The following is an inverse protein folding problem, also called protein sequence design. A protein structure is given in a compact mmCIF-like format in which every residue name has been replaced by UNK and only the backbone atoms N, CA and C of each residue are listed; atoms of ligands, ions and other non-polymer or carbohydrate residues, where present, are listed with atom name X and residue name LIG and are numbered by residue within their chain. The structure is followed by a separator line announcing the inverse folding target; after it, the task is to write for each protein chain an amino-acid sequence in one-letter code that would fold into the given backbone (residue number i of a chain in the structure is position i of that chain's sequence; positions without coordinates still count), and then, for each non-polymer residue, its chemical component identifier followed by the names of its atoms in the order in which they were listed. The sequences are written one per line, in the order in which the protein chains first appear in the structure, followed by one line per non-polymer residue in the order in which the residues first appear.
data_IF_379276943456
#
_entry.id   IF_379276943456
#
_cell.length_a   1.000
_cell.length_b   1.000
_cell.length_c   1.000
_cell.angle_alpha   90.00
_cell.angle_beta   90.00
_cell.angle_gamma   90.00
#
_symmetry.space_group_name_H-M   'P 1'
#
loop_
_entity.id
_entity.type
_entity.pdbx_description
1 polymer ?
#
# COMPACT_ATOMS: atom_id res chain seq x y z
N UNK A 1 -47.74 -57.00 19.64
CA UNK A 1 -47.33 -55.41 20.06
C UNK A 1 -45.61 -55.22 19.94
N UNK A 2 -45.74 -54.43 19.07
CA UNK A 2 -44.02 -53.88 18.50
C UNK A 2 -44.56 -52.64 18.48
N UNK A 3 -44.21 -51.75 18.62
CA UNK A 3 -43.86 -50.25 19.17
C UNK A 3 -43.37 -50.10 18.24
N UNK A 4 -43.16 -48.66 16.78
CA UNK A 4 -42.55 -48.39 15.98
C UNK A 4 -42.33 -46.92 16.63
N UNK A 5 -41.08 -46.51 16.57
CA UNK A 5 -40.38 -45.35 17.10
C UNK A 5 -40.46 -44.38 15.86
N UNK A 6 -41.14 -43.28 15.81
CA UNK A 6 -40.50 -42.30 14.41
C UNK A 6 -39.29 -41.46 14.94
N UNK A 7 -38.24 -41.28 14.32
CA UNK A 7 -37.61 -40.60 15.01
C UNK A 7 -37.55 -39.47 13.45
N UNK A 8 -38.10 -38.33 14.16
CA UNK A 8 -37.87 -36.61 13.01
C UNK A 8 -36.26 -36.36 12.93
N UNK A 9 -35.74 -36.36 12.17
CA UNK A 9 -34.31 -35.51 11.96
C UNK A 9 -35.00 -34.14 11.06
N UNK A 10 -35.03 -33.58 11.99
CA UNK A 10 -34.86 -31.84 12.14
C UNK A 10 -33.78 -31.87 11.10
N UNK A 11 -34.12 -31.54 9.67
CA UNK A 11 -32.82 -30.49 8.72
C UNK A 11 -32.53 -29.50 9.56
N UNK A 12 -31.34 -28.91 10.05
CA UNK A 12 -30.77 -27.49 9.98
C UNK A 12 -30.36 -26.91 8.61
N UNK A 13 -30.88 -26.35 7.98
CA UNK A 13 -30.41 -25.65 6.84
C UNK A 13 -29.49 -24.64 7.54
N UNK A 14 -28.17 -24.81 8.01
CA UNK A 14 -26.63 -23.46 8.14
C UNK A 14 -27.05 -23.02 6.64
N UNK A 15 -27.85 -21.82 6.75
CA UNK A 15 -27.27 -20.77 5.48
C UNK A 15 -25.75 -20.26 5.40
N UNK A 16 -25.21 -20.99 4.49
CA UNK A 16 -23.91 -20.56 4.08
C UNK A 16 -23.87 -19.23 4.11
N UNK A 17 -23.34 -18.07 4.57
CA UNK A 17 -22.79 -17.17 4.55
C UNK A 17 -22.84 -16.57 2.80
N UNK A 18 -23.75 -16.12 2.30
CA UNK A 18 -23.28 -15.75 0.64
C UNK A 18 -21.82 -15.03 0.55
N UNK A 19 -20.90 -15.39 0.21
CA UNK A 19 -20.15 -14.40 0.23
C UNK A 19 -19.96 -13.04 -0.76
N UNK A 20 -20.15 -12.21 -0.25
CA UNK A 20 -20.43 -10.70 -1.14
C UNK A 20 -19.10 -10.87 -1.57
N UNK A 21 -18.66 -10.50 -2.92
CA UNK A 21 -17.51 -9.66 -3.33
C UNK A 21 -17.27 -8.72 -3.04
N UNK A 22 -15.99 -8.45 -2.35
CA UNK A 22 -15.69 -7.06 -1.90
C UNK A 22 -15.76 -6.10 -2.84
N UNK A 23 -16.42 -4.77 -3.37
CA UNK A 23 -16.34 -4.03 -4.34
C UNK A 23 -14.85 -3.76 -4.72
N UNK A 24 -14.87 -3.45 -5.97
CA UNK A 24 -13.23 -3.04 -6.57
C UNK A 24 -13.25 -1.52 -7.09
N UNK A 25 -12.69 -1.08 -6.26
CA UNK A 25 -12.45 0.47 -6.33
C UNK A 25 -12.60 1.00 -8.38
N UNK A 26 -13.27 1.64 -8.70
CA UNK A 26 -13.25 2.16 -10.15
C UNK A 26 -11.43 2.71 -10.74
N UNK A 27 -11.29 2.84 -11.73
CA UNK A 27 -10.32 4.08 -12.24
C UNK A 27 -10.96 5.25 -12.66
N UNK A 28 -9.95 5.79 -12.14
CA UNK A 28 -10.37 7.49 -12.20
C UNK A 28 -10.74 8.22 -10.86
N UNK A 29 -10.74 9.84 -10.57
CA UNK A 29 -11.00 10.64 -9.71
C UNK A 29 -12.05 11.17 -10.21
N UNK A 30 -13.11 10.23 -10.70
CA UNK A 30 -14.38 11.45 -11.02
C UNK A 30 -15.59 11.74 -9.91
N UNK A 31 -15.25 11.30 -8.93
CA UNK A 31 -16.35 11.91 -7.73
C UNK A 31 -15.40 13.05 -7.23
N UNK A 32 -17.11 14.16 -7.28
CA UNK A 32 -16.79 15.12 -6.50
C UNK A 32 -16.05 15.01 -5.51
N UNK A 33 -15.41 16.03 -4.95
CA UNK A 33 -14.81 16.17 -3.17
C UNK A 33 -15.65 16.14 -2.06
N UNK A 34 -15.94 14.75 -1.74
CA UNK A 34 -17.17 14.51 -0.29
C UNK A 34 -16.84 15.69 0.50
N UNK A 35 -17.60 16.67 0.34
CA UNK A 35 -17.14 17.23 1.47
C UNK A 35 -17.34 16.30 2.80
N UNK A 36 -16.65 16.10 3.71
CA UNK A 36 -16.61 14.89 4.74
C UNK A 36 -16.76 16.25 5.75
N UNK A 37 -17.86 16.43 6.93
CA UNK A 37 -17.86 17.07 7.85
C UNK A 37 -16.87 16.79 8.86
N UNK A 38 -16.20 17.97 8.34
CA UNK A 38 -15.13 18.23 9.52
C UNK A 38 -15.34 18.57 10.87
N UNK A 39 -15.28 17.44 12.03
CA UNK A 39 -15.80 17.09 13.39
C UNK A 39 -15.33 17.04 14.71
N UNK A 40 -13.51 16.84 14.10
CA UNK A 40 -13.24 16.92 15.93
C UNK A 40 -11.93 17.87 15.82
N UNK A 41 -11.91 19.08 16.82
CA UNK A 41 -10.40 19.57 16.56
C UNK A 41 -9.51 18.41 17.69
N UNK A 42 -9.38 17.12 17.80
CA UNK A 42 -8.15 15.84 18.06
C UNK A 42 -7.54 16.01 17.36
N UNK A 43 -7.83 16.26 15.41
CA UNK A 43 -7.11 14.85 15.06
C UNK A 43 -8.12 13.70 14.84
N UNK A 44 -7.37 12.97 13.81
CA UNK A 44 -7.99 11.64 13.01
C UNK A 44 -6.70 10.54 13.32
N UNK A 45 -6.80 9.41 14.22
CA UNK A 45 -5.96 8.50 13.69
C UNK A 45 -6.03 7.54 12.48
N UNK A 46 -5.05 7.32 11.57
CA UNK A 46 -5.20 6.54 10.84
C UNK A 46 -3.97 5.38 10.85
N UNK A 47 -4.92 3.72 10.93
CA UNK A 47 -3.30 3.09 11.02
C UNK A 47 -3.17 2.18 9.70
N UNK A 48 -2.07 2.20 9.24
CA UNK A 48 -1.82 2.34 8.01
C UNK A 48 -0.69 0.74 7.71
N UNK A 49 -1.08 -0.37 7.08
CA UNK A 49 -0.06 -1.30 6.83
C UNK A 49 0.40 -1.16 5.40
N UNK A 50 1.80 -1.43 5.56
CA UNK A 50 2.52 -2.14 4.53
C UNK A 50 3.14 -3.67 4.80
N UNK A 51 2.63 -4.51 3.62
CA UNK A 51 2.97 -5.89 3.77
C UNK A 51 3.55 -6.19 2.03
N UNK A 52 4.86 -6.95 1.94
CA UNK A 52 5.12 -7.85 0.83
C UNK A 52 4.93 -9.62 1.26
N UNK A 53 3.96 -9.78 0.69
CA UNK A 53 2.76 -11.42 0.82
C UNK A 53 3.70 -12.53 0.83
N UNK A 54 4.83 -12.17 -0.44
CA UNK A 54 5.57 -13.29 -1.26
C UNK A 54 4.19 -14.39 -1.82
N UNK A 55 3.23 -13.67 -2.57
CA UNK A 55 1.83 -14.47 -3.00
C UNK A 55 2.79 -15.19 -4.61
N UNK A 56 3.82 -15.02 -5.19
CA UNK A 56 4.04 -15.91 -6.23
C UNK A 56 3.62 -17.04 -6.33
N UNK A 57 3.00 -17.12 -7.45
CA UNK A 57 2.26 -18.53 -7.95
C UNK A 57 3.05 -19.62 -8.36
N UNK A 58 2.87 -20.84 -7.98
CA UNK A 58 3.19 -22.60 -8.57
C UNK A 58 3.81 -22.23 -9.97
N UNK A 59 4.49 -22.84 -10.68
CA UNK A 59 5.82 -23.19 -10.24
C UNK A 59 6.69 -22.38 -9.89
N UNK A 60 6.52 -21.06 -9.17
CA UNK A 60 7.67 -19.69 -9.59
C UNK A 60 8.25 -20.59 -7.61
N UNK A 61 7.51 -20.69 -6.78
CA UNK A 61 7.76 -20.99 -5.25
C UNK A 61 6.46 -22.22 -5.19
N UNK A 62 6.66 -23.03 -3.99
CA UNK A 62 5.78 -23.52 -3.51
C UNK A 62 4.44 -23.41 -3.23
N UNK A 63 3.80 -24.23 -3.08
CA UNK A 63 2.15 -23.73 -2.77
C UNK A 63 2.22 -22.81 -1.13
N UNK A 64 1.93 -21.72 -1.50
CA UNK A 64 1.59 -20.77 -0.45
C UNK A 64 0.42 -20.65 0.26
N UNK A 65 -0.71 -21.07 -0.38
CA UNK A 65 -2.23 -20.92 -0.01
C UNK A 65 -2.54 -21.14 1.53
N UNK A 66 -1.98 -21.65 2.40
CA UNK A 66 -2.22 -21.90 4.24
C UNK A 66 -1.30 -20.85 4.55
N UNK A 67 -0.49 -20.03 4.16
CA UNK A 67 0.11 -19.27 4.84
C UNK A 67 -0.24 -17.88 4.40
N UNK A 68 -0.93 -17.66 3.11
CA UNK A 68 -1.89 -16.56 2.44
C UNK A 68 -2.97 -16.68 3.41
N UNK A 69 -4.25 -18.12 3.68
CA UNK A 69 -5.10 -17.80 4.12
C UNK A 69 -4.74 -17.65 5.97
N UNK A 70 -3.44 -17.67 6.37
CA UNK A 70 -3.44 -17.30 7.69
C UNK A 70 -2.89 -15.92 7.37
N UNK A 71 -2.78 -15.38 6.77
CA UNK A 71 -2.24 -13.86 6.86
C UNK A 71 -3.99 -12.98 6.80
N UNK A 72 -4.73 -13.51 6.22
CA UNK A 72 -6.22 -13.19 6.13
C UNK A 72 -6.97 -13.32 7.43
N UNK A 73 -6.58 -14.74 7.97
CA UNK A 73 -7.43 -14.77 9.23
C UNK A 73 -6.63 -14.32 10.38
N UNK A 74 -5.12 -13.76 11.01
CA UNK A 74 -4.69 -12.75 11.57
C UNK A 74 -5.25 -11.78 10.93
N UNK A 75 -5.35 -11.24 9.89
CA UNK A 75 -5.68 -9.43 10.09
C UNK A 75 -7.13 -9.41 10.07
N UNK A 76 -8.13 -10.69 10.17
CA UNK A 76 -9.33 -11.13 10.69
C UNK A 76 -9.91 -10.95 12.10
N UNK A 77 -8.40 -11.41 12.78
CA UNK A 77 -8.50 -11.55 14.23
C UNK A 77 -8.10 -10.13 14.81
N UNK A 78 -7.19 -9.42 14.07
CA UNK A 78 -7.00 -8.40 14.91
C UNK A 78 -8.41 -7.17 14.59
N UNK A 79 -8.97 -7.52 13.68
CA UNK A 79 -10.34 -6.72 13.82
C UNK A 79 -10.89 -7.20 14.58
N UNK A 80 -11.35 -8.27 15.03
CA UNK A 80 -12.69 -8.43 16.04
C UNK A 80 -11.86 -8.01 17.59
N UNK A 81 -10.30 -7.93 17.48
CA UNK A 81 -9.97 -7.29 19.00
C UNK A 81 -9.76 -5.50 18.99
N UNK A 82 -9.99 -5.03 17.45
CA UNK A 82 -9.70 -3.61 17.40
C UNK A 82 -8.43 -3.43 17.19
N UNK A 83 -7.23 -3.99 16.89
CA UNK A 83 -6.26 -3.74 16.87
C UNK A 83 -6.10 -3.59 14.92
N UNK A 84 -6.88 -4.14 14.34
CA UNK A 84 -6.72 -4.06 13.01
C UNK A 84 -6.12 -2.97 12.31
N UNK A 85 -5.45 -2.74 11.45
CA UNK A 85 -4.86 -1.95 10.21
C UNK A 85 -6.18 -1.05 9.49
N UNK A 86 -6.34 0.22 9.68
CA UNK A 86 -7.39 0.65 8.88
C UNK A 86 -7.45 0.80 6.83
N UNK A 87 -5.85 0.55 6.94
CA UNK A 87 -5.58 0.40 5.62
C UNK A 87 -4.57 -0.09 5.62
N UNK A 88 -4.72 -1.26 4.36
CA UNK A 88 -2.94 -2.72 4.00
C UNK A 88 -2.60 -2.47 2.77
N UNK A 89 -2.29 -2.01 2.34
CA UNK A 89 -1.45 -2.19 1.04
C UNK A 89 -0.59 -3.26 1.03
N UNK A 90 -0.72 -4.28 -0.32
CA UNK A 90 0.47 -5.55 -0.53
C UNK A 90 1.26 -5.46 -1.58
N UNK A 91 2.11 -5.91 -1.64
CA UNK A 91 3.28 -6.10 -2.48
C UNK A 91 3.44 -7.79 -2.81
N UNK A 92 3.14 -8.21 -3.94
CA UNK A 92 3.44 -9.99 -4.51
C UNK A 92 2.11 -10.67 -3.88
N UNK A 93 0.94 -9.56 -4.23
CA UNK A 93 -0.13 -10.20 -3.71
C UNK A 93 -0.61 -11.00 -5.38
N UNK A 94 0.34 -11.59 -6.24
CA UNK A 94 -0.31 -12.02 -7.58
C UNK A 94 -1.01 -13.32 -7.58
N UNK A 95 -0.97 -14.48 -7.05
CA UNK A 95 -2.06 -15.39 -6.86
C UNK A 95 -3.36 -14.88 -6.07
N UNK A 96 -4.25 -15.97 -6.51
CA UNK A 96 -5.89 -15.82 -6.44
C UNK A 96 -5.75 -15.96 -5.07
N UNK A 97 -4.92 -16.42 -4.13
CA UNK A 97 -5.16 -16.61 -2.76
C UNK A 97 -4.42 -15.67 -2.12
N UNK A 98 -3.36 -14.92 -2.75
CA UNK A 98 -2.74 -13.69 -2.01
C UNK A 98 -4.09 -12.82 -2.02
N UNK A 99 -4.88 -12.42 -3.25
CA UNK A 99 -5.91 -11.88 -3.57
C UNK A 99 -7.23 -11.89 -2.65
N UNK A 100 -7.48 -13.06 -2.08
CA UNK A 100 -8.46 -13.54 -1.46
C UNK A 100 -8.08 -13.18 0.35
N UNK A 101 -6.94 -12.41 0.76
CA UNK A 101 -6.64 -11.87 1.72
C UNK A 101 -7.80 -10.84 2.30
N UNK A 102 -8.12 -10.08 1.57
CA UNK A 102 -9.19 -9.02 1.53
C UNK A 102 -10.20 -9.41 2.03
N UNK A 103 -10.69 -10.47 1.58
CA UNK A 103 -12.30 -10.64 1.59
C UNK A 103 -12.18 -11.51 3.17
N UNK A 104 -11.28 -12.31 3.18
CA UNK A 104 -10.98 -13.21 4.12
C UNK A 104 -10.88 -12.80 5.70
N UNK A 105 -10.04 -11.14 5.39
CA UNK A 105 -9.78 -10.31 6.51
C UNK A 105 -11.17 -9.48 7.15
N UNK A 106 -12.24 -8.89 6.07
CA UNK A 106 -13.16 -8.58 5.99
C UNK A 106 -12.87 -6.86 6.04
N UNK A 107 -11.93 -6.86 4.77
CA UNK A 107 -12.00 -5.15 4.22
C UNK A 107 -13.26 -4.78 3.31
N UNK A 108 -13.75 -3.96 3.54
CA UNK A 108 -14.79 -3.65 2.87
C UNK A 108 -14.72 -2.86 1.45
N UNK A 109 -13.89 -2.52 1.23
CA UNK A 109 -13.09 -1.52 -0.13
C UNK A 109 -11.73 -2.40 -0.63
N UNK A 110 -11.57 -2.72 -2.10
CA UNK A 110 -10.47 -2.80 -2.49
C UNK A 110 -10.07 -2.22 -3.49
N UNK A 111 -8.12 -2.34 -3.92
CA UNK A 111 -8.16 -1.26 -5.18
C UNK A 111 -6.88 -2.62 -5.65
N UNK A 112 -6.77 -2.69 -6.76
CA UNK A 112 -5.57 -3.76 -7.42
C UNK A 112 -4.88 -2.91 -8.30
N UNK A 113 -3.12 -2.78 -8.46
CA UNK A 113 -2.21 -2.07 -9.41
C UNK A 113 -2.99 -2.49 -10.62
N UNK A 114 -1.66 -2.41 -11.85
CA UNK A 114 -1.43 -2.80 -12.93
C UNK A 114 -1.65 -4.26 -13.16
N UNK A 115 -2.91 -4.85 -13.86
CA UNK A 115 -2.74 -5.99 -14.42
C UNK A 115 -1.88 -6.54 -15.30
N UNK A 116 -1.80 -7.76 -15.83
CA UNK A 116 -0.57 -8.35 -16.65
C UNK A 116 -0.97 -7.57 -17.98
N UNK A 117 -2.22 -6.93 -18.47
CA UNK A 117 -2.37 -6.73 -19.92
C UNK A 117 -2.70 -5.02 -19.68
N UNK A 118 -2.39 -4.45 -18.58
CA UNK A 118 -2.31 -2.77 -18.62
C UNK A 118 -1.13 -2.32 -19.03
N UNK A 119 -1.05 -1.74 -20.35
CA UNK A 119 0.08 -1.09 -21.08
C UNK A 119 1.16 -0.15 -20.31
N UNK A 120 2.04 -0.86 -20.18
CA UNK A 120 3.25 0.28 -19.59
C UNK A 120 3.23 1.93 -20.38
N UNK A 121 3.48 3.33 -20.27
CA UNK A 121 3.78 4.16 -20.62
C UNK A 121 4.82 3.72 -22.06
N UNK A 122 4.39 4.56 -22.85
CA UNK A 122 5.66 4.34 -23.79
C UNK A 122 7.13 5.03 -23.99
N UNK A 123 7.72 4.27 -24.17
CA UNK A 123 9.59 4.52 -23.46
C UNK A 123 9.39 5.39 -24.51
N UNK A 124 9.99 6.35 -23.45
CA UNK A 124 10.92 7.50 -24.15
C UNK A 124 12.20 7.60 -23.69
N UNK A 125 12.67 6.61 -22.80
CA UNK A 125 14.01 6.52 -22.23
C UNK A 125 14.50 5.66 -23.10
N UNK A 126 16.05 6.31 -23.33
CA UNK A 126 16.62 5.12 -23.78
C UNK A 126 16.72 3.81 -23.71
N UNK A 127 17.13 2.51 -24.52
CA UNK A 127 17.22 1.38 -23.78
C UNK A 127 17.89 0.51 -22.82
N UNK A 128 18.05 0.04 -22.23
CA UNK A 128 18.96 -0.46 -21.11
C UNK A 128 20.12 -1.09 -21.38
N UNK A 129 21.13 -0.43 -21.18
CA UNK A 129 22.32 -0.47 -21.81
C UNK A 129 23.14 -1.85 -21.96
N UNK A 130 21.99 -2.80 -21.11
CA UNK A 130 22.66 -4.18 -21.59
C UNK A 130 20.87 -5.02 -21.15
N UNK A 131 21.17 -6.23 -22.08
CA UNK A 131 19.73 -7.05 -22.09
C UNK A 131 20.26 -8.43 -21.54
N UNK A 132 19.43 -9.37 -20.76
CA UNK A 132 19.12 -10.73 -20.30
C UNK A 132 17.97 -11.33 -20.60
N UNK A 133 17.75 -11.79 -22.00
CA UNK A 133 16.88 -12.21 -22.41
C UNK A 133 16.18 -13.79 -21.36
N UNK A 134 17.72 -14.60 -21.40
CA UNK A 134 17.76 -15.52 -20.17
C UNK A 134 17.39 -15.34 -19.35
N UNK A 135 17.20 -14.27 -18.68
CA UNK A 135 16.60 -13.82 -17.58
C UNK A 135 14.88 -13.26 -17.09
N UNK A 136 14.67 -13.86 -18.64
CA UNK A 136 13.02 -12.66 -18.49
C UNK A 136 12.75 -11.40 -18.95
N UNK A 137 14.07 -10.68 -19.38
CA UNK A 137 13.71 -9.58 -20.37
C UNK A 137 13.77 -9.19 -21.83
N UNK A 138 12.83 -8.51 -21.75
CA UNK A 138 12.28 -8.89 -23.11
C UNK A 138 11.18 -9.49 -23.38
N UNK A 139 10.56 -10.47 -22.81
CA UNK A 139 9.03 -11.52 -23.13
C UNK A 139 7.72 -11.02 -22.87
N UNK A 140 7.80 -9.42 -22.05
CA UNK A 140 6.71 -9.35 -21.52
C UNK A 140 6.37 -9.27 -20.14
N UNK A 141 5.44 -8.87 -19.79
CA UNK A 141 4.88 -9.38 -18.17
C UNK A 141 3.71 -10.25 -18.45
N UNK A 142 4.00 -11.59 -17.40
CA UNK A 142 3.03 -12.39 -17.19
C UNK A 142 2.59 -12.55 -16.07
N UNK A 143 2.75 -11.67 -15.39
CA UNK A 143 2.04 -11.79 -13.87
C UNK A 143 1.42 -10.08 -14.14
N UNK A 144 0.92 -10.28 -13.04
CA UNK A 144 0.41 -8.13 -12.96
C UNK A 144 1.00 -7.41 -11.95
N UNK A 145 1.29 -6.36 -11.42
CA UNK A 145 2.08 -5.93 -10.61
C UNK A 145 2.29 -6.60 -9.07
N UNK A 146 0.94 -7.08 -8.93
CA UNK A 146 0.84 -7.60 -7.26
C UNK A 146 0.46 -7.18 -6.73
N UNK A 147 0.21 -5.43 -6.63
CA UNK A 147 -0.20 -4.57 -5.99
C UNK A 147 -1.67 -4.67 -5.44
N UNK A 148 -2.05 -4.36 -4.10
CA UNK A 148 -3.76 -4.39 -3.64
C UNK A 148 -3.13 -3.57 -2.37
N UNK A 149 -4.43 -2.57 -2.32
CA UNK A 149 -5.05 -1.47 -1.65
C UNK A 149 -6.14 -2.20 -0.76
N UNK A 150 -6.12 -2.38 0.58
CA UNK A 150 -7.59 -2.78 1.31
C UNK A 150 -7.89 -1.64 2.28
N UNK A 151 -9.22 -0.76 2.36
CA UNK A 151 -9.49 -0.13 2.91
C UNK A 151 -11.05 -0.65 3.92
N UNK A 152 -10.73 0.76 4.87
CA UNK A 152 -12.07 0.10 5.38
C UNK A 152 -13.40 1.28 5.42
N UNK A 153 -12.16 2.45 4.86
CA UNK A 153 -13.07 3.11 4.59
C UNK A 153 -13.16 3.46 2.96
N UNK A 154 -14.23 4.25 2.30
CA UNK A 154 -14.63 4.35 1.06
C UNK A 154 -13.31 4.90 0.20
N UNK A 155 -13.25 4.20 -0.83
CA UNK A 155 -12.12 4.20 -2.04
C UNK A 155 -12.93 5.27 -2.64
N UNK A 156 -12.34 6.77 -2.62
CA UNK A 156 -13.40 7.60 -3.94
C UNK A 156 -12.96 7.21 -5.37
N UNK A 157 -11.56 6.44 -5.68
CA UNK A 157 -10.93 6.22 -6.72
C UNK A 157 -9.90 6.16 -7.02
N UNK A 158 -9.12 5.51 -8.04
CA UNK A 158 -7.66 5.06 -7.77
C UNK A 158 -7.28 5.76 -9.23
N UNK A 159 -5.78 5.79 -9.19
CA UNK A 159 -4.65 5.86 -10.65
C UNK A 159 -4.19 4.99 -10.61
N UNK A 160 -3.35 3.87 -11.33
CA UNK A 160 -2.68 3.14 -11.38
C UNK A 160 -1.22 3.18 -12.53
N UNK A 161 -0.23 2.67 -12.90
CA UNK A 161 0.28 2.87 -13.91
C UNK A 161 1.25 1.69 -13.81
N UNK A 162 1.44 0.78 -14.80
CA UNK A 162 2.81 -0.09 -15.17
C UNK A 162 4.14 0.25 -15.36
N UNK A 163 5.39 0.25 -14.62
CA UNK A 163 6.65 1.19 -15.13
C UNK A 163 6.90 0.76 -16.75
N UNK A 164 7.49 1.78 -17.43
CA UNK A 164 8.34 1.69 -18.31
C UNK A 164 8.76 0.48 -18.52
N UNK A 165 8.87 -0.46 -19.95
CA UNK A 165 9.44 -1.93 -20.01
C UNK A 165 11.00 -1.89 -19.83
N UNK A 166 11.49 -0.59 -20.29
CA UNK A 166 12.87 -0.58 -20.00
C UNK A 166 13.31 0.04 -18.69
N UNK A 167 12.61 0.12 -17.69
CA UNK A 167 12.40 0.53 -16.41
C UNK A 167 12.61 -1.08 -15.40
N UNK A 168 12.92 -2.33 -16.01
CA UNK A 168 13.18 -3.72 -15.31
C UNK A 168 14.17 -4.01 -15.71
N UNK A 169 14.63 -5.05 -14.99
CA UNK A 169 16.10 -6.03 -14.81
C UNK A 169 15.47 -7.38 -14.70
N UNK A 170 16.37 -8.11 -15.52
CA UNK A 170 16.02 -9.89 -15.39
C UNK A 170 14.59 -9.93 -15.00
N UNK A 171 14.36 -11.04 -14.01
CA UNK A 171 12.88 -11.97 -13.44
C UNK A 171 11.91 -10.86 -13.51
N UNK A 172 12.10 -10.14 -12.94
CA UNK A 172 11.12 -8.48 -12.16
C UNK A 172 10.68 -8.28 -13.60
N UNK A 173 10.71 -8.25 -14.61
CA UNK A 173 10.16 -8.28 -15.75
C UNK A 173 9.33 -8.70 -16.26
N UNK A 174 8.96 -10.13 -15.37
CA UNK A 174 7.85 -11.04 -15.40
C UNK A 174 6.60 -10.18 -15.17
N UNK A 175 6.72 -9.77 -14.34
CA UNK A 175 5.86 -8.83 -13.69
C UNK A 175 5.57 -7.88 -14.19
N UNK A 176 4.16 -7.02 -14.38
CA UNK A 176 3.93 -5.93 -14.61
C UNK A 176 4.14 -4.83 -13.72
N UNK A 177 5.27 -4.72 -12.70
CA UNK A 177 5.73 -4.27 -11.51
C UNK A 177 5.28 -2.58 -12.01
N UNK A 178 4.79 -1.88 -11.12
CA UNK A 178 4.08 -0.09 -10.97
C UNK A 178 3.83 0.76 -9.88
N UNK A 179 2.97 1.27 -10.03
CA UNK A 179 2.23 2.07 -8.60
C UNK A 179 1.13 1.84 -8.91
N UNK A 180 0.11 1.91 -7.69
CA UNK A 180 -1.08 2.20 -7.49
C UNK A 180 -1.35 3.28 -6.12
N UNK A 181 -2.31 4.44 -6.46
CA UNK A 181 -2.65 5.47 -6.09
C UNK A 181 -3.81 5.33 -5.70
N UNK A 182 -4.69 5.54 -4.12
CA UNK A 182 -5.89 5.53 -4.16
C UNK A 182 -6.15 6.78 -3.43
N UNK A 183 -7.30 7.31 -3.19
CA UNK A 183 -8.31 8.37 -2.52
C UNK A 183 -9.37 7.90 -1.84
N UNK A 184 -9.00 7.74 -0.39
CA UNK A 184 -9.75 7.18 0.71
C UNK A 184 -10.38 8.60 1.23
N UNK A 185 -11.96 8.16 1.81
CA UNK A 185 -12.57 9.34 2.29
C UNK A 185 -12.59 8.78 4.17
N UNK A 186 -11.74 9.27 4.93
CA UNK A 186 -11.57 9.15 6.21
C UNK A 186 -12.30 10.13 7.04
N UNK A 187 -12.96 9.14 7.96
CA UNK A 187 -13.80 9.93 8.22
C UNK A 187 -13.27 11.32 9.36
N UNK A 188 -13.97 12.24 9.33
CA UNK A 188 -13.51 13.49 10.34
C UNK A 188 -12.42 14.35 9.76
N UNK A 189 -11.82 13.82 8.60
CA UNK A 189 -11.21 14.72 7.42
C UNK A 189 -12.10 15.92 6.59
N UNK A 190 -11.68 16.81 6.41
CA UNK A 190 -12.50 17.35 5.36
C UNK A 190 -11.99 17.65 3.98
N UNK A 191 -11.03 16.76 3.41
CA UNK A 191 -10.47 16.37 2.42
C UNK A 191 -10.05 14.74 2.87
N UNK A 192 -9.99 13.75 1.13
CA UNK A 192 -9.39 12.62 0.96
C UNK A 192 -8.27 12.57 1.35
N UNK A 193 -7.53 11.29 1.93
CA UNK A 193 -6.08 11.25 2.18
C UNK A 193 -5.86 10.11 0.83
N UNK A 194 -4.62 10.63 0.13
CA UNK A 194 -4.24 9.88 -0.93
C UNK A 194 -3.28 8.60 0.32
N UNK A 195 -3.40 7.48 -0.82
CA UNK A 195 -2.48 6.40 -0.11
C UNK A 195 -2.01 5.73 -1.41
N UNK A 196 -0.54 5.73 -1.68
CA UNK A 196 -0.20 5.17 -2.58
C UNK A 196 0.65 3.72 -2.25
N UNK A 197 0.98 2.50 -3.02
CA UNK A 197 2.02 1.77 -2.67
C UNK A 197 2.34 1.48 -4.57
N UNK A 198 3.43 0.75 -4.01
CA UNK A 198 4.59 0.29 -5.32
C UNK A 198 5.64 -0.59 -5.16
N UNK A 199 6.11 -1.58 -5.62
CA UNK A 199 7.02 -2.74 -5.42
C UNK A 199 7.87 -2.02 -6.80
N UNK A 200 9.30 -2.05 -6.52
CA UNK A 200 10.27 -1.69 -7.14
C UNK A 200 11.24 -2.22 -7.36
N UNK A 201 11.89 -2.40 -8.68
CA UNK A 201 12.76 -3.70 -8.78
C UNK A 201 13.84 -3.97 -7.77
N UNK A 202 13.40 -5.07 -7.71
CA UNK A 202 14.79 -6.27 -7.07
C UNK A 202 16.19 -5.94 -7.23
N UNK A 203 16.82 -6.52 -6.23
CA UNK A 203 18.39 -6.25 -6.63
C UNK A 203 19.16 -7.67 -7.15
N UNK A 204 18.71 -8.47 -6.24
CA UNK A 204 19.64 -9.65 -6.28
C UNK A 204 18.65 -11.10 -7.05
N UNK A 205 17.51 -10.94 -6.77
CA UNK A 205 16.48 -11.70 -6.94
C UNK A 205 16.49 -11.68 -8.71
N UNK A 206 16.59 -10.75 -8.99
CA UNK A 206 16.38 -10.23 -10.55
C UNK A 206 17.63 -11.11 -11.50
N UNK A 207 18.82 -11.93 -10.68
CA UNK A 207 19.97 -12.62 -11.29
C UNK A 207 20.63 -11.88 -12.37
N UNK A 208 20.47 -10.29 -12.37
CA UNK A 208 21.42 -9.47 -13.19
C UNK A 208 22.24 -8.99 -12.37
N UNK A 209 23.84 -8.49 -13.09
CA UNK A 209 24.58 -7.57 -12.38
C UNK A 209 23.95 -5.92 -11.85
N UNK A 210 24.66 -6.17 -10.26
CA UNK A 210 23.78 -4.98 -9.27
C UNK A 210 23.64 -3.60 -10.30
N UNK A 211 24.79 -3.17 -10.76
CA UNK A 211 24.62 -1.98 -11.83
C UNK A 211 23.37 -2.07 -12.85
N UNK A 212 23.23 -3.02 -12.94
CA UNK A 212 22.07 -3.00 -13.94
C UNK A 212 20.72 -3.41 -13.43
N UNK A 213 20.29 -4.31 -12.38
CA UNK A 213 18.82 -3.56 -11.14
C UNK A 213 19.20 -1.92 -10.63
N UNK A 214 20.02 -1.85 -10.61
CA UNK A 214 19.75 -0.06 -10.07
C UNK A 214 19.81 0.46 -10.89
N UNK A 215 20.37 0.69 -12.20
CA UNK A 215 19.63 1.38 -13.30
C UNK A 215 17.72 1.18 -13.30
N UNK A 216 17.62 -0.15 -13.66
CA UNK A 216 16.22 -0.32 -13.48
C UNK A 216 15.59 0.84 -12.24
N UNK A 217 15.91 0.46 -11.33
CA UNK A 217 15.33 0.76 -10.19
C UNK A 217 15.11 2.33 -10.43
N UNK A 218 16.26 3.39 -10.78
CA UNK A 218 16.49 4.68 -11.07
C UNK A 218 15.11 4.88 -12.10
N UNK A 219 15.42 4.78 -13.39
CA UNK A 219 14.42 4.63 -13.96
C UNK A 219 12.84 4.36 -13.60
N UNK A 220 12.85 3.29 -12.72
CA UNK A 220 11.28 2.92 -11.80
C UNK A 220 11.18 4.36 -11.28
N UNK A 221 11.97 4.88 -10.33
CA UNK A 221 12.21 6.15 -9.46
C UNK A 221 11.40 7.37 -10.26
N UNK A 222 12.17 7.76 -11.58
CA UNK A 222 11.67 8.68 -12.51
C UNK A 222 10.41 8.67 -12.86
N UNK A 223 9.69 6.85 -13.10
CA UNK A 223 8.49 6.92 -13.74
C UNK A 223 7.29 7.18 -12.55
N UNK A 224 8.16 6.90 -11.33
CA UNK A 224 7.04 7.17 -10.40
C UNK A 224 7.01 8.42 -9.74
N UNK A 225 7.86 9.50 -10.07
CA UNK A 225 7.85 10.87 -10.32
C UNK A 225 7.17 11.81 -11.09
N UNK A 226 6.86 11.05 -12.90
CA UNK A 226 6.15 11.46 -13.78
C UNK A 226 4.83 11.08 -12.95
N UNK A 227 4.46 9.68 -12.81
CA UNK A 227 3.16 9.25 -12.61
C UNK A 227 2.44 10.65 -11.17
N UNK A 228 3.10 10.80 -9.87
CA UNK A 228 3.12 11.47 -8.92
C UNK A 228 2.80 12.86 -9.64
N UNK A 229 3.80 13.62 -10.56
CA UNK A 229 3.18 14.71 -11.05
C UNK A 229 1.91 14.63 -11.93
N UNK A 230 1.25 13.87 -12.40
CA UNK A 230 0.11 13.84 -13.16
C UNK A 230 -1.08 13.13 -12.55
N UNK A 231 -0.62 12.49 -11.66
CA UNK A 231 -1.77 11.75 -10.83
C UNK A 231 -2.21 12.36 -9.12
N UNK A 232 -1.41 13.01 -8.47
CA UNK A 232 -1.42 13.01 -6.88
C UNK A 232 -2.36 14.46 -7.13
N UNK A 233 -2.29 14.80 -6.04
CA UNK A 233 -3.51 16.53 -5.55
C UNK A 233 -2.23 16.70 -4.65
N UNK A 234 -1.25 17.90 -4.69
CA UNK A 234 -0.86 18.45 -3.75
C UNK A 234 -1.75 18.66 -2.65
N UNK A 235 -2.52 19.35 -2.74
CA UNK A 235 -3.25 20.33 -1.39
C UNK A 235 -3.73 18.48 -0.89
N UNK A 236 -4.20 17.41 -1.19
CA UNK A 236 -4.33 16.37 -0.63
C UNK A 236 -2.81 15.69 0.36
N UNK A 237 -3.16 15.57 1.71
CA UNK A 237 -2.02 14.19 2.57
C UNK A 237 -2.04 12.97 1.74
N UNK A 238 -0.70 12.30 1.65
CA UNK A 238 -0.37 11.09 1.32
C UNK A 238 0.53 10.20 2.41
N UNK A 239 0.33 8.71 2.45
CA UNK A 239 0.96 8.18 2.78
C UNK A 239 1.17 7.22 1.67
N UNK A 240 2.47 6.72 1.65
CA UNK A 240 3.13 6.07 0.59
C UNK A 240 4.17 4.66 1.86
N UNK A 241 3.09 3.53 1.12
CA UNK A 241 3.56 2.34 1.75
C UNK A 241 4.30 1.48 0.74
N UNK A 242 5.72 0.87 0.46
CA UNK A 242 6.42 0.21 -0.24
C UNK A 242 7.13 -0.67 -0.10
N UNK A 243 7.26 -2.10 -0.79
CA UNK A 243 8.54 -2.91 -0.70
C UNK A 243 9.28 -1.88 -1.65
N UNK A 244 10.27 -1.09 -1.49
CA UNK A 244 11.10 -0.02 -2.35
C UNK A 244 12.37 -1.02 -2.41
N UNK A 245 12.54 -2.41 -2.55
CA UNK A 245 13.77 -3.07 -2.85
C UNK A 245 14.83 -2.26 -2.42
N UNK A 246 15.55 -1.53 -1.64
CA UNK A 246 16.72 -0.83 -1.20
C UNK A 246 17.55 -1.51 -0.92
N UNK A 247 17.34 -2.33 -0.10
CA UNK A 247 18.62 -3.38 0.48
C UNK A 247 20.15 -2.69 0.76
N UNK A 248 20.02 -1.45 1.46
CA UNK A 248 21.07 -0.39 1.69
C UNK A 248 21.78 -0.10 0.99
N UNK A 249 21.63 -0.19 -0.45
CA UNK A 249 22.45 0.24 -1.60
C UNK A 249 22.43 1.66 -1.19
N UNK A 250 23.44 2.50 -1.41
CA UNK A 250 23.61 3.86 -1.81
C UNK A 250 23.26 4.35 -2.68
N UNK A 251 23.09 3.94 -3.81
CA UNK A 251 22.79 4.22 -5.09
C UNK A 251 20.98 4.80 -5.35
N UNK A 252 20.04 3.55 -4.53
CA UNK A 252 18.92 3.15 -4.48
C UNK A 252 17.88 4.71 -3.28
N UNK A 253 19.17 4.88 -2.68
CA UNK A 253 18.88 5.19 -1.45
C UNK A 253 19.01 6.76 -1.69
N UNK A 254 20.11 7.34 -2.46
CA UNK A 254 19.75 8.81 -3.36
C UNK A 254 18.68 9.12 -3.93
N UNK A 255 18.64 8.25 -5.05
CA UNK A 255 17.32 8.04 -5.86
C UNK A 255 16.05 8.36 -4.94
N UNK A 256 15.68 8.15 -4.04
CA UNK A 256 14.55 7.92 -3.15
C UNK A 256 14.24 9.28 -2.67
N UNK A 257 15.73 10.05 -2.33
CA UNK A 257 15.68 10.86 -1.36
C UNK A 257 15.71 11.98 -1.97
N UNK A 258 16.13 11.94 -3.21
CA UNK A 258 15.81 12.76 -4.54
C UNK A 258 14.36 12.72 -5.04
N UNK A 259 13.60 11.95 -4.96
CA UNK A 259 12.19 12.21 -5.46
C UNK A 259 11.38 12.54 -4.40
N UNK A 260 11.83 12.07 -2.66
CA UNK A 260 11.14 12.32 -1.84
C UNK A 260 11.09 13.85 -1.55
N UNK A 261 12.11 14.18 -1.44
CA UNK A 261 12.02 15.87 -1.24
C UNK A 261 11.30 16.41 -2.47
N UNK A 262 11.51 15.85 -3.50
CA UNK A 262 10.60 16.54 -4.65
C UNK A 262 9.23 16.73 -4.84
N UNK A 263 8.64 15.29 -3.93
CA UNK A 263 7.40 14.95 -3.85
C UNK A 263 6.94 16.20 -2.51
N UNK A 264 7.73 16.74 -1.39
CA UNK A 264 7.43 17.17 -0.44
C UNK A 264 7.50 18.77 -0.68
N UNK A 265 8.20 18.86 -1.82
CA UNK A 265 8.42 20.55 -2.21
C UNK A 265 7.44 21.00 -2.60
N UNK A 266 6.33 20.58 -3.42
CA UNK A 266 4.96 21.26 -3.94
C UNK A 266 4.57 21.74 -2.94
N UNK A 267 4.46 21.70 -1.41
CA UNK A 267 3.20 21.77 -0.51
C UNK A 267 4.04 21.91 0.99
N UNK A 268 5.39 22.31 1.12
CA UNK A 268 5.58 22.10 2.28
C UNK A 268 6.40 20.97 3.34
N UNK A 269 7.01 20.32 2.56
CA UNK A 269 7.76 19.45 3.70
C UNK A 269 8.28 18.20 3.04
N UNK A 270 9.71 17.72 3.45
CA UNK A 270 10.35 16.63 2.86
C UNK A 270 9.59 15.88 3.37
N UNK A 271 9.13 14.31 2.64
CA UNK A 271 8.10 13.13 3.40
C UNK A 271 9.08 13.07 4.20
N UNK A 272 8.31 12.41 5.31
CA UNK A 272 8.93 11.85 6.27
C UNK A 272 8.94 10.50 6.51
N UNK A 273 10.01 9.60 6.16
CA UNK A 273 10.08 8.16 6.44
C UNK A 273 9.68 7.75 7.80
N UNK A 274 8.56 6.94 8.33
CA UNK A 274 7.58 7.01 9.37
C UNK A 274 8.19 6.28 10.16
N UNK A 275 9.17 5.10 9.87
CA UNK A 275 9.91 4.07 10.73
C UNK A 275 10.77 4.68 11.52
N UNK A 276 11.51 5.55 10.64
CA UNK A 276 13.14 6.17 11.23
C UNK A 276 12.88 7.36 11.98
N UNK A 277 11.62 8.28 11.28
CA UNK A 277 10.90 9.21 12.39
C UNK A 277 10.26 9.26 13.76
N UNK A 278 10.30 7.64 14.11
CA UNK A 278 9.65 7.33 15.23
C UNK A 278 10.71 6.49 15.79
N UNK A 279 11.31 5.55 15.57
CA UNK A 279 12.60 4.57 15.50
C UNK A 279 14.08 5.23 15.91
N UNK A 280 14.00 6.52 14.67
CA UNK A 280 15.76 6.85 14.74
C UNK A 280 16.45 6.96 15.70
N UNK A 281 15.47 7.41 16.71
CA UNK A 281 15.82 8.15 18.21
C UNK A 281 15.69 6.71 19.17
N UNK A 282 15.58 6.46 20.26
CA UNK A 282 15.56 5.64 21.59
C UNK A 282 13.73 5.95 21.82
N UNK A 283 13.18 5.54 21.72
CA UNK A 283 11.80 5.65 21.71
C UNK A 283 10.55 4.61 22.41
N UNK A 284 9.48 4.79 23.99
CA UNK A 284 8.80 4.20 23.56
C UNK A 284 7.52 3.93 22.32
N UNK A 285 7.29 4.72 21.61
CA UNK A 285 6.44 4.43 20.26
C UNK A 285 6.81 3.65 19.09
N UNK A 286 8.20 3.36 19.56
CA UNK A 286 9.28 2.05 18.24
C UNK A 286 8.83 0.56 19.45
N UNK A 287 8.41 -0.33 18.17
CA UNK A 287 8.11 -1.63 19.14
C UNK A 287 9.57 -2.22 18.41
N UNK A 288 9.98 -3.10 19.94
CA UNK A 288 11.24 -3.57 20.10
C UNK A 288 11.77 -4.24 18.86
N UNK A 289 10.74 -4.91 18.34
CA UNK A 289 11.38 -6.13 16.99
C UNK A 289 11.53 -4.72 15.58
N UNK A 290 10.89 -3.27 15.80
CA UNK A 290 11.31 -2.62 14.98
C UNK A 290 13.32 -1.90 15.21
N UNK A 291 13.61 -2.36 15.98
CA UNK A 291 14.85 -2.18 16.32
C UNK A 291 15.39 -0.74 16.39
N UNK A 292 15.78 -0.14 17.11
CA UNK A 292 16.43 1.25 17.21
C UNK A 292 18.24 1.15 16.06
N UNK A 293 18.79 -0.05 16.87
CA UNK A 293 19.99 -0.14 16.18
C UNK A 293 19.81 -0.76 14.76
N UNK A 294 18.59 -1.24 14.22
CA UNK A 294 18.29 -2.08 13.08
C UNK A 294 18.18 -1.10 11.58
N UNK A 295 17.62 0.42 12.22
CA UNK A 295 17.27 1.79 11.68
C UNK A 295 18.26 2.14 11.48
N UNK A 296 18.93 2.64 12.78
CA UNK A 296 20.45 3.78 12.59
C UNK A 296 21.55 2.75 11.85
N UNK A 297 21.12 1.69 11.78
CA UNK A 297 22.64 1.34 10.93
C UNK A 297 22.19 0.79 9.08
N UNK A 298 20.77 1.43 8.74
CA UNK A 298 20.94 1.63 7.90
C UNK A 298 20.56 -0.36 7.18
N UNK A 299 20.45 -1.19 8.05
CA UNK A 299 20.42 -2.81 7.80
C UNK A 299 18.66 -2.84 7.67
N UNK A 300 18.37 -3.27 6.49
CA UNK A 300 17.34 -3.91 5.55
C UNK A 300 16.37 -3.21 6.63
N UNK A 301 15.70 -2.41 5.77
CA UNK A 301 14.10 -2.35 5.39
C UNK A 301 14.00 -2.22 3.91
N UNK A 302 13.21 -2.80 3.40
CA UNK A 302 12.86 -2.96 1.92
C UNK A 302 11.30 -2.25 2.00
N UNK A 303 10.41 -2.31 3.31
CA UNK A 303 9.38 -2.06 3.22
C UNK A 303 9.03 -0.50 3.79
N UNK A 304 9.41 0.47 3.14
CA UNK A 304 8.81 1.75 3.93
C UNK A 304 7.56 3.02 3.77
N UNK A 305 7.72 2.95 4.29
CA UNK A 305 6.36 4.12 5.22
C UNK A 305 6.55 5.56 4.97
N UNK A 306 6.16 6.35 3.58
CA UNK A 306 6.56 7.76 3.78
C UNK A 306 5.04 8.60 4.17
N UNK A 307 5.32 9.79 4.35
CA UNK A 307 3.79 10.87 4.87
C UNK A 307 4.42 11.87 4.48
N UNK A 308 3.21 12.52 3.35
CA UNK A 308 3.28 14.21 3.30
C UNK A 308 1.99 14.69 3.61
N UNK A 309 2.47 15.72 4.53
CA UNK A 309 1.49 16.56 4.70
C UNK A 309 1.00 17.55 3.45
N UNK A 310 -0.26 17.77 3.76
CA UNK A 310 -0.75 18.92 2.62
C UNK A 310 -1.06 20.85 3.48
N UNK A 311 -1.41 21.26 2.71
CA UNK A 311 -1.64 22.72 3.26
C UNK A 311 -3.10 22.62 4.22
N UNK A 312 -3.63 21.86 3.78
CA UNK A 312 -5.42 21.09 4.42
C UNK A 312 -4.89 20.04 5.92
N UNK A 313 -4.21 19.27 5.49
CA UNK A 313 -4.05 18.21 6.92
C UNK A 313 -2.47 17.86 6.98
N UNK A 314 -2.03 18.10 8.62
CA UNK A 314 -0.87 17.67 9.18
C UNK A 314 -1.14 16.11 9.37
N UNK A 315 -0.21 15.50 8.63
CA UNK A 315 0.31 13.58 8.94
C UNK A 315 1.37 14.04 9.73
N UNK A 316 1.50 13.03 10.85
CA UNK A 316 2.39 12.82 11.74
C UNK A 316 2.40 11.33 12.51
N UNK A 317 3.62 10.73 12.23
CA UNK A 317 3.59 9.45 12.85
C UNK A 317 3.47 9.30 14.16
N UNK A 318 3.07 7.96 14.47
CA UNK A 318 2.92 8.50 16.14
C UNK A 318 3.18 7.68 16.92
N UNK A 319 3.08 5.80 15.62
CA UNK A 319 3.93 4.75 16.15
C UNK A 319 3.82 3.16 15.50
N UNK A 320 4.62 3.33 15.30
CA UNK A 320 5.41 1.86 14.80
C UNK A 320 5.74 0.95 15.27
N UNK A 321 5.01 -0.40 14.47
CA UNK A 321 5.22 -2.05 15.13
C UNK A 321 5.19 -2.53 13.66
N UNK A 322 6.03 -4.10 14.23
CA UNK A 322 6.48 -5.23 13.39
C UNK A 322 5.04 -6.08 13.44
N UNK A 323 4.71 -6.68 12.46
CA UNK A 323 3.48 -7.48 12.94
C UNK A 323 3.80 -8.68 11.68
N UNK A 324 3.17 -9.76 12.23
CA UNK A 324 3.46 -10.82 11.37
C UNK A 324 5.35 -11.10 11.17
N UNK A 325 5.74 -10.97 12.60
CA UNK A 325 7.15 -11.98 12.43
C UNK A 325 6.94 -13.61 12.58
N UNK A 326 8.05 -13.87 12.52
CA UNK A 326 8.24 -15.33 12.86
C UNK A 326 7.54 -15.71 14.04
N UNK A 327 7.00 -17.05 14.18
CA UNK A 327 6.04 -17.30 15.41
C UNK A 327 7.57 -17.92 16.59
N UNK A 328 7.41 -18.35 17.88
CA UNK A 328 8.39 -18.88 18.23
C UNK A 328 8.74 -20.12 17.69
N UNK A 329 8.45 -20.67 17.12
CA UNK A 329 9.25 -22.00 16.25
C UNK A 329 9.78 -21.55 14.90
N UNK A 330 9.88 -20.28 14.80
CA UNK A 330 10.50 -19.72 13.64
C UNK A 330 10.17 -19.68 12.13
N UNK A 331 8.25 -20.43 12.19
CA UNK A 331 7.86 -20.25 11.14
C UNK A 331 7.19 -18.50 10.49
N UNK A 332 7.45 -18.27 9.61
CA UNK A 332 6.70 -17.10 9.28
C UNK A 332 6.13 -17.07 7.44
N UNK A 333 4.78 -16.62 8.05
CA UNK A 333 4.27 -16.13 6.78
C UNK A 333 4.88 -15.46 5.48
N UNK A 334 5.43 -15.08 5.56
CA UNK A 334 6.22 -14.32 4.48
C UNK A 334 7.68 -13.99 4.50
N UNK A 335 8.59 -13.85 3.97
CA UNK A 335 9.92 -13.85 4.18
C UNK A 335 9.60 -11.71 4.37
N UNK A 336 9.27 -11.36 4.74
CA UNK A 336 8.40 -10.22 4.94
C UNK A 336 8.29 -9.66 6.25
N UNK A 337 8.16 -8.69 7.24
CA UNK A 337 7.99 -8.17 8.15
C UNK A 337 6.65 -7.39 7.82
N UNK A 338 5.18 -7.31 8.24
CA UNK A 338 4.38 -6.24 8.28
C UNK A 338 5.28 -5.05 8.93
N UNK A 339 5.09 -3.62 8.18
CA UNK A 339 4.85 -2.47 8.98
C UNK A 339 3.80 -2.06 9.12
N UNK A 340 3.08 -1.82 10.71
CA UNK A 340 2.09 -1.02 11.00
C UNK A 340 2.63 0.03 11.37
N UNK A 341 1.65 1.28 10.90
CA UNK A 341 2.43 2.84 11.55
C UNK A 341 0.72 3.25 11.55
N UNK A 342 1.15 3.90 12.68
CA UNK A 342 -0.36 4.85 13.34
C UNK A 342 -0.08 6.08 12.92
N UNK A 343 -1.07 7.15 12.24
CA UNK A 343 -0.67 8.26 11.67
C UNK A 343 -1.89 9.45 12.84
N UNK A 344 -1.54 9.95 13.08
CA UNK A 344 -1.85 11.32 13.49
C UNK A 344 -2.28 12.30 12.39
N UNK A 345 -3.84 12.20 11.89
CA UNK A 345 -4.26 13.31 10.58
C UNK A 345 -4.66 14.14 11.76
N UNK A 346 -4.47 16.03 11.45
CA UNK A 346 -5.13 16.80 11.96
C UNK A 346 -5.03 17.88 10.77
N UNK A 347 -6.26 18.59 11.12
CA UNK A 347 -6.56 19.75 9.98
C UNK A 347 -6.23 20.73 10.49
N UNK A 348 -4.74 21.76 9.25
CA UNK A 348 -4.16 23.43 10.00
C UNK A 348 -5.59 23.90 10.36
N UNK A 349 -5.25 24.78 11.58
CA UNK A 349 -5.84 26.13 11.53
C UNK A 349 -6.75 27.06 10.55
N UNK A 350 -5.81 27.31 9.62
CA UNK A 350 -6.50 28.11 8.56
C UNK A 350 -7.09 27.32 7.69
N UNK A 351 -7.54 26.20 7.89
CA UNK A 351 -8.34 25.78 6.48
C UNK A 351 -9.95 26.12 7.45
N UNK A 352 -10.09 25.69 8.83
CA UNK A 352 -11.41 25.80 9.02
C UNK A 352 -11.89 26.33 8.64
N UNK A 353 -11.97 28.15 8.74
CA UNK A 353 -12.26 29.15 8.59
C UNK A 353 -12.81 29.24 7.03
N UNK A 354 -11.68 28.88 6.19
CA UNK A 354 -11.91 29.20 4.80
C UNK A 354 -13.08 28.23 3.83
N UNK A 355 -13.10 27.02 4.84
CA UNK A 355 -14.16 25.82 4.55
C UNK A 355 -15.78 26.09 4.46
N UNK A 356 -15.35 26.83 6.27
CA UNK A 356 -16.93 27.27 6.79
C UNK A 356 -17.21 28.39 5.98
N UNK A 357 -16.61 28.77 5.80
CA UNK A 357 -17.21 30.72 4.67
C UNK A 357 -17.67 29.96 3.18
N UNK A 358 -17.07 28.90 2.72
CA UNK A 358 -17.30 28.77 1.65
C UNK A 358 -18.29 27.79 1.52
N UNK A 359 -18.91 27.20 2.40
CA UNK A 359 -19.87 25.99 2.80
C UNK A 359 -21.01 27.09 3.16
N UNK A 360 -21.11 28.55 3.95
CA UNK A 360 -21.87 28.96 4.03
C UNK A 360 -22.04 30.20 2.26
N UNK A 361 -21.40 30.20 2.27
CA UNK A 361 -21.50 30.88 0.48
C UNK A 361 -22.02 30.05 -0.56
N UNK A 362 -22.34 28.70 -0.47
CA UNK A 362 -22.64 27.77 -1.23
C UNK A 362 -24.06 27.74 -0.47
N UNK A 363 -24.26 27.53 0.43
CA UNK A 363 -25.73 27.57 1.37
C UNK A 363 -26.37 29.10 0.58
N UNK A 364 -26.29 30.21 0.40
CA UNK A 364 -26.60 31.66 -0.10
C UNK A 364 -26.82 31.70 -1.11
N UNK A 365 -26.04 30.92 -2.12
CA UNK A 365 -26.44 30.53 -3.59
C UNK A 365 -27.42 29.79 -3.80
N UNK A 366 -28.27 28.82 -3.10
CA UNK A 366 -28.91 27.61 -3.67
C UNK A 366 -30.19 28.19 -2.68
N UNK A 367 -30.23 29.49 -2.11
CA UNK A 367 -31.26 29.72 -1.32
C UNK A 367 -31.57 31.46 -1.94
N UNK A 368 -31.23 31.76 -3.47
CA UNK A 368 -31.48 33.08 -4.53
C UNK A 368 -31.60 32.22 -5.84
#
# INVERSE_FOLDING_TARGET
MRQTLLLAIGAFFLAAPTGGSTPVAKDGFDAPPVSLAASHSGGVSLRVMNYNVKGLPWPVIDDRSAELSAIGDRLRAMRLDGTAPDVVVLQEAFSSDARAIAARAGYAHVAYGPSSNDLAPADEERPMPARYPWRGEGYGAYLSSGLVLMSDYPILGTRRAAFPRTACAGYDCLANKGVLLARIAVPGLPVPVEIMTAHMNSRKPTRTPIPHANEAFVRQMAALDRFLAANSDPSLPMIFGADLNLDSDPQRIAALRQSSTRWGEAEGGAGSEATFAICGKPSTRCHPAVGFGAIAQGKRNNDWQLSFASSHVMVRPMSAAIRFAPDPAGLALSDHQAVLVTYRLSVTGNSGAALTQNAQAMKRARSL
#
